data_IF_951806563882
#
_entry.id   IF_951806563882
#
_cell.length_a   1.000
_cell.length_b   1.000
_cell.length_c   1.000
_cell.angle_alpha   90.00
_cell.angle_beta   90.00
_cell.angle_gamma   90.00
#
_symmetry.space_group_name_H-M   'P 1'
#
loop_
_entity.id
_entity.type
_entity.pdbx_description
1 polymer ?
#
# COMPACT_ATOMS: atom_id res chain seq x y z
N UNK A 1 -8.73 -7.14 13.00
CA UNK A 1 -9.21 -7.06 11.21
C UNK A 1 -10.63 -7.54 11.73
N UNK A 2 -11.70 -6.67 10.86
CA UNK A 2 -12.53 -6.54 10.75
C UNK A 2 -13.13 -7.10 9.53
N UNK A 3 -14.10 -7.69 9.04
CA UNK A 3 -14.16 -8.44 7.61
C UNK A 3 -15.71 -8.02 7.40
N UNK A 4 -15.94 -7.09 6.69
CA UNK A 4 -17.61 -6.84 6.57
C UNK A 4 -17.94 -7.60 5.07
N UNK A 5 -19.03 -8.02 4.94
CA UNK A 5 -19.53 -8.81 3.61
C UNK A 5 -20.85 -8.31 3.73
N UNK A 6 -21.17 -7.36 2.52
CA UNK A 6 -22.60 -6.75 1.98
C UNK A 6 -23.81 -7.36 1.85
N UNK A 7 -23.59 -8.65 1.82
CA UNK A 7 -24.44 -9.71 2.27
C UNK A 7 -24.00 -11.06 3.23
N UNK A 8 -24.98 -10.56 4.55
CA UNK A 8 -24.31 -11.72 5.30
C UNK A 8 -24.43 -13.48 5.26
N UNK A 9 -23.10 -14.00 4.90
CA UNK A 9 -23.58 -15.45 4.45
C UNK A 9 -24.55 -16.08 5.53
N UNK A 10 -25.52 -16.48 5.10
CA UNK A 10 -26.35 -17.22 6.20
C UNK A 10 -25.71 -18.46 6.11
N UNK A 11 -24.85 -19.12 5.09
CA UNK A 11 -24.06 -20.67 5.43
C UNK A 11 -22.59 -20.03 5.21
N UNK A 12 -21.86 -20.52 5.62
CA UNK A 12 -20.32 -20.53 4.69
C UNK A 12 -19.04 -21.61 6.26
N UNK A 13 -18.02 -21.52 5.62
CA UNK A 13 -16.86 -21.69 6.74
C UNK A 13 -15.82 -20.69 6.63
N UNK A 14 -15.84 -20.57 8.16
CA UNK A 14 -14.77 -19.81 8.76
C UNK A 14 -13.22 -20.54 9.65
N UNK A 15 -12.32 -19.84 9.08
CA UNK A 15 -11.18 -20.79 9.31
C UNK A 15 -10.32 -19.86 9.40
N UNK A 16 -9.15 -19.80 10.67
CA UNK A 16 -7.94 -19.33 11.29
C UNK A 16 -6.73 -19.96 9.88
N UNK A 17 -5.75 -19.47 9.12
CA UNK A 17 -4.87 -20.35 9.13
C UNK A 17 -3.68 -19.29 10.02
N UNK A 18 -2.42 -20.12 10.34
CA UNK A 18 -1.51 -20.12 10.86
C UNK A 18 0.09 -20.36 9.92
N UNK A 19 0.36 -19.84 9.85
CA UNK A 19 2.18 -20.75 9.10
C UNK A 19 3.19 -20.66 10.23
N UNK A 20 3.73 -21.92 10.62
CA UNK A 20 4.91 -21.94 11.13
C UNK A 20 4.35 -21.31 12.83
N UNK A 21 3.91 -21.05 13.39
CA UNK A 21 3.10 -20.57 14.74
C UNK A 21 1.85 -21.09 15.73
N UNK A 22 2.14 -21.48 16.63
CA UNK A 22 1.52 -21.98 17.36
C UNK A 22 0.22 -20.94 18.31
N UNK A 23 -0.48 -20.46 17.44
CA UNK A 23 -1.80 -19.44 18.06
C UNK A 23 -3.10 -19.68 18.41
N UNK A 24 -3.19 -19.49 19.83
CA UNK A 24 -4.48 -20.00 20.58
C UNK A 24 -5.50 -18.82 20.72
N UNK A 25 -7.06 -19.01 20.21
CA UNK A 25 -7.72 -18.09 19.58
C UNK A 25 -8.75 -18.35 20.85
N UNK A 26 -9.03 -17.14 21.40
CA UNK A 26 -10.15 -17.55 22.32
C UNK A 26 -11.29 -16.04 22.49
N UNK A 27 -12.51 -16.47 22.80
CA UNK A 27 -13.29 -15.05 23.24
C UNK A 27 -13.69 -14.76 21.60
N UNK A 28 -13.81 -16.03 20.52
CA UNK A 28 -14.15 -15.62 19.01
C UNK A 28 -15.37 -14.59 19.05
N UNK A 29 -15.77 -13.80 18.41
CA UNK A 29 -17.11 -13.49 18.23
C UNK A 29 -17.58 -12.94 16.52
N UNK A 30 -18.51 -12.99 16.11
CA UNK A 30 -18.80 -13.00 15.15
C UNK A 30 -19.60 -11.68 15.31
N UNK A 31 -19.61 -10.79 14.30
CA UNK A 31 -20.99 -9.96 14.27
C UNK A 31 -20.71 -8.77 12.91
N UNK A 32 -22.45 -9.32 12.61
CA UNK A 32 -22.58 -8.79 11.09
C UNK A 32 -22.57 -7.12 11.68
N UNK A 33 -21.73 -6.51 10.74
CA UNK A 33 -21.59 -5.07 10.71
C UNK A 33 -22.57 -4.19 9.89
N UNK A 34 -23.26 -2.97 9.94
CA UNK A 34 -24.20 -2.16 9.14
C UNK A 34 -23.47 -2.44 8.18
N UNK A 35 -23.94 -1.99 6.89
CA UNK A 35 -23.33 -1.67 5.45
C UNK A 35 -22.54 -0.27 5.59
N UNK A 36 -21.61 -0.60 5.13
CA UNK A 36 -20.30 0.72 4.63
C UNK A 36 -20.88 1.93 4.98
N UNK A 37 -20.60 3.18 5.73
CA UNK A 37 -21.37 4.46 5.92
C UNK A 37 -20.62 5.55 4.29
N UNK A 38 -21.14 6.54 4.34
CA UNK A 38 -20.10 7.31 3.44
C UNK A 38 -18.77 7.70 3.28
N UNK A 39 -18.90 7.02 4.77
CA UNK A 39 -17.52 7.73 5.34
C UNK A 39 -16.80 6.60 6.03
N UNK A 40 -15.00 6.23 5.96
CA UNK A 40 -14.50 5.31 6.78
C UNK A 40 -13.64 6.64 7.76
N UNK A 41 -14.00 6.34 8.95
CA UNK A 41 -13.12 7.01 10.14
C UNK A 41 -11.79 5.87 10.10
N UNK A 42 -10.54 6.87 10.34
CA UNK A 42 -9.47 6.28 10.89
C UNK A 42 -9.21 7.01 11.56
N UNK A 43 -8.34 6.41 12.71
CA UNK A 43 -7.18 6.44 13.81
C UNK A 43 -6.15 5.83 13.86
N UNK A 44 -5.61 6.80 14.81
CA UNK A 44 -3.71 5.98 14.90
C UNK A 44 -3.96 4.37 15.83
N UNK A 45 -3.10 3.92 15.51
CA UNK A 45 -3.05 2.46 16.74
C UNK A 45 -2.52 2.98 18.10
N UNK A 46 -1.82 3.73 17.61
CA UNK A 46 -1.04 4.43 18.90
C UNK A 46 -0.97 5.83 19.28
N UNK A 47 -0.15 6.26 19.70
CA UNK A 47 -0.07 7.79 20.18
C UNK A 47 -0.20 8.70 18.73
N UNK A 48 -0.76 9.51 18.80
CA UNK A 48 -1.04 10.26 17.67
C UNK A 48 0.57 11.07 17.54
N UNK A 49 0.79 11.14 16.24
CA UNK A 49 2.60 11.50 16.30
C UNK A 49 2.22 13.19 16.40
N UNK A 50 3.69 13.46 16.71
CA UNK A 50 4.11 14.70 17.22
C UNK A 50 4.64 15.45 15.97
N UNK A 51 4.93 14.86 15.07
CA UNK A 51 5.33 15.28 13.63
C UNK A 51 4.58 14.96 12.62
N UNK A 52 4.58 16.01 11.73
CA UNK A 52 4.23 15.46 10.02
C UNK A 52 4.27 14.16 9.79
N UNK A 53 3.68 13.08 9.68
CA UNK A 53 3.92 11.47 9.57
C UNK A 53 3.66 11.31 7.89
N UNK A 54 4.62 10.62 7.44
CA UNK A 54 3.98 9.92 5.71
C UNK A 54 3.71 8.72 5.93
N UNK A 55 2.53 8.51 5.28
CA UNK A 55 1.68 7.04 5.53
C UNK A 55 1.37 6.74 4.18
N UNK A 56 1.02 5.37 4.28
CA UNK A 56 0.47 4.25 3.30
C UNK A 56 -0.05 3.00 4.10
N UNK A 57 -1.42 2.87 3.21
CA UNK A 57 -2.08 2.34 4.01
C UNK A 57 -3.23 1.66 2.97
N UNK A 58 -3.75 0.25 2.92
CA UNK A 58 -5.01 -0.06 2.40
C UNK A 58 -6.29 0.05 2.72
N UNK A 59 -7.46 0.65 2.30
CA UNK A 59 -8.60 0.27 2.95
C UNK A 59 -9.63 -0.50 1.84
N UNK A 60 -10.52 -1.44 2.25
CA UNK A 60 -11.24 -2.00 2.20
C UNK A 60 -12.84 -1.53 1.89
N UNK A 61 -13.58 -1.54 0.91
CA UNK A 61 -15.10 -0.95 0.30
C UNK A 61 -15.71 -2.25 0.00
N UNK A 62 -17.25 -1.99 -0.09
CA UNK A 62 -18.10 -2.60 -0.22
C UNK A 62 -18.16 -3.12 -1.98
N UNK A 63 -18.62 -4.35 -2.08
CA UNK A 63 -18.66 -4.51 -3.68
C UNK A 63 -20.17 -3.23 -4.30
N UNK A 64 -20.37 -2.56 -5.62
CA UNK A 64 -20.88 -1.64 -6.29
C UNK A 64 -20.66 -0.58 -5.14
N UNK A 65 -19.45 -0.35 -3.91
CA UNK A 65 -19.64 1.11 -3.56
C UNK A 65 -18.56 2.04 -4.20
N UNK A 66 -17.14 1.46 -4.25
CA UNK A 66 -16.25 2.65 -4.95
C UNK A 66 -16.13 2.37 -6.03
N UNK A 67 -15.99 2.78 -7.60
CA UNK A 67 -15.69 2.64 -8.64
C UNK A 67 -14.69 3.47 -9.40
N UNK A 68 -13.16 2.81 -10.50
CA UNK A 68 -12.05 3.55 -10.51
C UNK A 68 -12.47 4.91 -11.14
N UNK A 69 -13.00 5.41 -11.54
CA UNK A 69 -13.51 6.95 -11.70
C UNK A 69 -13.32 8.11 -10.15
N UNK A 70 -14.22 7.12 -9.19
CA UNK A 70 -14.64 7.79 -8.17
C UNK A 70 -13.12 7.96 -7.49
N UNK A 71 -13.04 9.24 -6.93
CA UNK A 71 -12.03 9.98 -6.46
C UNK A 71 -11.74 9.97 -5.16
N UNK A 72 -11.27 9.86 -4.22
CA UNK A 72 -10.96 9.53 -2.31
C UNK A 72 -10.23 10.92 -2.44
N UNK A 73 -11.14 11.13 -0.67
CA UNK A 73 -10.73 12.80 -0.20
C UNK A 73 -10.17 12.22 1.29
N UNK A 74 -8.95 12.61 2.16
CA UNK A 74 -9.03 12.22 3.21
C UNK A 74 -9.40 13.86 3.87
N UNK A 75 -9.48 13.47 5.20
CA UNK A 75 -10.60 14.97 5.81
C UNK A 75 -9.60 14.79 7.39
N UNK A 76 -8.74 15.87 7.76
CA UNK A 76 -8.81 15.82 9.14
C UNK A 76 -10.33 16.18 10.20
N UNK A 77 -10.44 15.67 11.45
CA UNK A 77 -11.50 15.63 12.29
C UNK A 77 -12.16 18.04 12.23
N UNK A 78 -11.21 18.00 11.93
CA UNK A 78 -11.28 20.07 11.78
C UNK A 78 -11.86 20.29 10.05
N UNK A 79 -12.51 19.37 9.15
CA UNK A 79 -12.77 19.35 8.19
C UNK A 79 -11.63 19.93 7.02
N UNK A 80 -10.24 19.32 7.37
CA UNK A 80 -8.84 20.22 6.54
C UNK A 80 -9.19 19.45 5.91
N UNK A 81 -9.10 19.29 4.25
CA UNK A 81 -8.63 18.11 3.19
C UNK A 81 -6.93 18.30 3.41
N UNK A 82 -6.49 17.18 2.95
CA UNK A 82 -5.04 16.52 3.62
C UNK A 82 -4.93 16.00 1.62
N UNK A 83 -3.82 16.47 1.10
CA UNK A 83 -3.71 15.60 -0.09
C UNK A 83 -3.42 14.26 -0.05
N UNK A 84 -3.91 13.34 -0.58
CA UNK A 84 -3.70 12.16 -0.97
C UNK A 84 -3.28 11.61 -2.52
N UNK A 85 -2.78 10.63 -2.68
CA UNK A 85 -2.56 9.84 -3.69
C UNK A 85 -3.15 8.41 -3.08
N UNK A 86 -4.05 7.77 -4.08
CA UNK A 86 -5.30 7.09 -3.80
C UNK A 86 -5.11 6.19 -5.59
N UNK A 87 -5.30 4.65 -5.59
CA UNK A 87 -4.99 3.73 -6.56
C UNK A 87 -5.58 2.28 -5.77
N UNK A 88 -6.21 1.69 -6.77
CA UNK A 88 -6.81 0.40 -6.63
C UNK A 88 -5.78 -0.60 -6.78
N UNK A 89 -6.02 -1.32 -5.76
CA UNK A 89 -5.51 -2.73 -5.39
C UNK A 89 -5.99 -4.11 -5.40
N UNK A 90 -6.97 -4.06 -5.41
CA UNK A 90 -7.86 -4.54 -5.97
C UNK A 90 -9.26 -4.50 -6.55
N UNK A 91 -9.99 -5.48 -7.26
CA UNK A 91 -11.70 -5.01 -7.78
C UNK A 91 -12.41 -6.67 -7.25
N UNK A 92 -13.58 -5.89 -7.35
CA UNK A 92 -14.71 -7.25 -7.08
C UNK A 92 -14.83 -7.44 -8.27
N UNK A 93 -16.11 -8.86 -8.43
CA UNK A 93 -16.64 -9.21 -9.82
C UNK A 93 -16.97 -8.25 -10.56
N UNK A 94 -17.64 -7.61 -10.13
CA UNK A 94 -18.74 -6.31 -10.96
C UNK A 94 -17.58 -4.87 -11.48
N UNK A 95 -16.32 -4.71 -11.10
CA UNK A 95 -15.30 -4.12 -11.25
C UNK A 95 -15.31 -2.74 -10.00
N UNK A 96 -16.31 -3.23 -9.21
CA UNK A 96 -16.03 -2.12 -8.64
C UNK A 96 -14.76 -2.38 -7.71
N UNK A 97 -14.03 -1.29 -7.10
CA UNK A 97 -12.63 -0.93 -6.04
C UNK A 97 -13.07 -1.75 -4.74
N UNK A 98 -12.44 -3.21 -4.72
CA UNK A 98 -12.30 -4.03 -3.42
C UNK A 98 -11.19 -3.24 -2.28
N UNK A 99 -10.09 -2.76 -2.76
CA UNK A 99 -9.32 -2.41 -1.85
C UNK A 99 -8.68 -1.23 -2.51
N UNK A 100 -8.33 -0.21 -1.79
CA UNK A 100 -7.94 1.23 -2.35
C UNK A 100 -6.82 1.74 -1.24
N UNK A 101 -5.56 1.26 -2.18
CA UNK A 101 -4.19 2.21 -1.86
C UNK A 101 -4.50 3.40 -1.31
N UNK A 102 -3.64 4.13 0.06
CA UNK A 102 -3.95 5.55 -0.22
C UNK A 102 -2.59 5.83 0.63
N UNK A 103 -1.83 6.92 -0.07
CA UNK A 103 -0.30 7.31 0.68
C UNK A 103 -0.88 9.08 0.73
N UNK A 104 -0.42 9.52 2.13
CA UNK A 104 -0.43 11.22 1.84
C UNK A 104 0.99 11.35 3.12
N UNK A 105 0.91 12.44 3.32
CA UNK A 105 1.57 13.28 4.82
C UNK A 105 0.25 13.78 5.40
N UNK A 106 0.53 13.11 6.86
CA UNK A 106 -0.56 13.67 7.47
C UNK A 106 -0.12 14.59 8.72
N UNK A 107 -0.35 15.45 9.04
CA UNK A 107 0.42 16.49 9.84
C UNK A 107 0.36 16.48 11.38
N UNK A 108 1.21 17.24 12.11
CA UNK A 108 1.43 16.73 13.05
C UNK A 108 0.37 17.23 14.29
N UNK A 109 -0.09 16.38 15.09
CA UNK A 109 -1.55 16.07 16.13
C UNK A 109 -2.90 15.90 15.60
N UNK A 110 -2.88 15.40 14.58
CA UNK A 110 -4.24 15.35 13.86
C UNK A 110 -4.71 13.63 14.47
N UNK A 111 -5.22 13.38 14.98
CA UNK A 111 -6.07 12.49 16.10
C UNK A 111 -6.82 11.92 14.63
N UNK A 112 -7.85 12.04 14.48
CA UNK A 112 -8.31 11.18 13.19
C UNK A 112 -9.17 11.57 12.25
N UNK A 113 -9.17 11.11 11.66
CA UNK A 113 -8.91 11.57 10.02
C UNK A 113 -10.72 10.55 9.24
N UNK A 114 -10.90 10.93 8.60
CA UNK A 114 -12.03 10.58 7.57
C UNK A 114 -12.15 10.30 6.28
N UNK A 115 -12.14 9.20 5.59
CA UNK A 115 -11.73 8.84 4.21
C UNK A 115 -13.18 9.02 3.26
N UNK A 116 -13.49 9.46 2.67
CA UNK A 116 -14.61 9.67 2.00
C UNK A 116 -14.87 10.09 0.09
N UNK A 117 -15.80 9.56 -0.18
CA UNK A 117 -15.75 9.78 -2.04
C UNK A 117 -16.14 11.45 -2.22
N UNK A 118 -14.62 11.41 -2.75
CA UNK A 118 -14.67 13.37 -3.12
C UNK A 118 -16.00 13.39 -4.22
N UNK A 119 -16.67 14.86 -4.19
CA UNK A 119 -17.75 15.05 -4.91
C UNK A 119 -17.28 15.21 -6.55
N UNK A 120 -18.42 14.66 -7.91
CA UNK A 120 -17.96 14.36 -8.98
C UNK A 120 -17.11 15.50 -9.65
N UNK A 121 -16.92 16.78 -9.16
CA UNK A 121 -16.36 17.92 -9.50
C UNK A 121 -15.30 18.64 -8.56
N UNK A 122 -14.70 17.71 -7.67
CA UNK A 122 -13.55 17.85 -7.36
C UNK A 122 -12.82 18.50 -8.22
N UNK A 123 -12.18 19.15 -8.87
CA UNK A 123 -10.60 19.60 -8.68
C UNK A 123 -9.65 18.91 -8.06
N UNK A 124 -8.88 17.84 -8.46
CA UNK A 124 -7.80 17.58 -8.39
C UNK A 124 -6.66 18.43 -7.40
N UNK A 125 -7.05 18.41 -6.23
CA UNK A 125 -5.76 19.37 -5.80
C UNK A 125 -4.64 19.47 -5.80
N UNK A 126 -4.32 20.46 -6.71
CA UNK A 126 -2.69 20.46 -7.46
C UNK A 126 -1.64 19.78 -6.38
N UNK A 127 -0.97 18.95 -7.15
CA UNK A 127 0.44 18.20 -6.53
C UNK A 127 0.92 19.46 -5.15
N UNK A 128 1.35 19.01 -4.32
CA UNK A 128 1.69 19.81 -3.33
C UNK A 128 3.02 20.50 -4.09
N UNK A 129 3.62 21.97 -4.39
CA UNK A 129 4.26 22.30 -5.16
C UNK A 129 5.58 22.09 -5.16
N UNK A 130 5.68 21.75 -3.83
CA UNK A 130 6.81 21.12 -3.07
C UNK A 130 7.95 19.88 -2.87
N UNK A 131 7.07 18.76 -3.56
CA UNK A 131 7.57 17.44 -3.69
C UNK A 131 7.16 16.61 -5.76
N UNK A 132 7.58 17.53 -6.35
CA UNK A 132 7.65 16.97 -7.98
C UNK A 132 8.45 15.83 -7.78
N UNK A 133 8.01 14.45 -7.45
CA UNK A 133 8.99 13.61 -8.41
C UNK A 133 9.31 13.52 -9.92
N UNK A 134 10.32 13.84 -10.17
CA UNK A 134 10.93 13.86 -11.48
C UNK A 134 11.69 12.37 -11.64
N UNK A 135 10.75 12.25 -13.15
CA UNK A 135 11.03 10.67 -13.45
C UNK A 135 11.82 10.85 -15.09
N UNK A 136 13.09 10.82 -15.10
CA UNK A 136 13.89 11.19 -16.39
C UNK A 136 14.10 9.73 -16.97
N UNK A 137 13.64 9.36 -17.90
CA UNK A 137 13.86 7.90 -18.85
C UNK A 137 14.71 8.10 -20.01
N UNK A 138 15.80 6.94 -20.32
CA UNK A 138 16.76 7.09 -21.35
C UNK A 138 16.48 5.66 -21.87
N UNK A 139 17.13 5.39 -23.05
CA UNK A 139 16.71 4.04 -23.36
C UNK A 139 17.91 2.84 -22.49
N UNK A 140 19.09 3.61 -21.51
CA UNK A 140 19.62 2.62 -20.74
C UNK A 140 19.25 2.66 -19.57
N UNK A 141 18.23 3.55 -18.85
CA UNK A 141 17.86 3.58 -17.33
C UNK A 141 16.72 4.94 -17.03
N UNK A 142 16.41 4.59 -16.07
CA UNK A 142 15.15 5.39 -15.31
C UNK A 142 15.72 6.49 -14.23
N UNK A 143 15.77 7.08 -14.23
CA UNK A 143 16.31 8.16 -12.75
C UNK A 143 15.26 8.41 -12.32
N UNK A 144 14.75 8.63 -10.94
CA UNK A 144 13.76 9.27 -10.31
C UNK A 144 14.17 9.88 -9.09
N UNK A 145 14.13 10.49 -9.27
CA UNK A 145 14.57 12.06 -7.75
C UNK A 145 12.95 12.85 -7.23
N UNK A 146 13.47 13.05 -6.05
CA UNK A 146 12.03 13.15 -5.09
C UNK A 146 12.27 14.51 -4.69
N UNK A 147 13.70 14.93 -4.54
CA UNK A 147 14.70 16.23 -4.03
C UNK A 147 15.35 15.74 -2.86
N UNK A 148 15.16 14.29 -1.95
CA UNK A 148 16.04 13.61 -1.05
C UNK A 148 16.35 12.54 -1.64
N UNK A 149 16.14 11.66 -2.31
CA UNK A 149 16.56 10.36 -2.85
C UNK A 149 16.50 10.64 -4.28
N UNK A 150 17.58 9.94 -4.93
CA UNK A 150 17.66 9.73 -5.97
C UNK A 150 18.26 8.30 -6.64
N UNK A 151 17.08 7.95 -7.49
CA UNK A 151 17.33 6.10 -7.62
C UNK A 151 17.53 6.24 -9.48
N UNK A 152 18.53 5.57 -9.62
CA UNK A 152 18.80 5.11 -11.11
C UNK A 152 18.67 3.22 -11.23
N UNK A 153 17.79 3.12 -12.15
CA UNK A 153 17.21 2.04 -12.35
C UNK A 153 17.96 1.63 -13.51
N UNK A 154 18.94 0.85 -13.96
CA UNK A 154 19.17 0.19 -15.33
C UNK A 154 17.60 -0.91 -15.97
N UNK A 155 17.46 -0.32 -17.28
CA UNK A 155 16.40 -1.19 -17.93
C UNK A 155 16.80 -2.44 -18.31
N UNK A 156 18.16 -3.15 -18.08
CA UNK A 156 18.93 -4.16 -18.78
C UNK A 156 19.67 -4.68 -17.49
N UNK A 157 19.96 -5.97 -17.51
CA UNK A 157 21.31 -5.89 -16.98
C UNK A 157 20.78 -6.75 -15.07
N UNK A 158 22.01 -7.55 -14.69
CA UNK A 158 21.62 -8.02 -13.57
C UNK A 158 21.27 -7.12 -11.78
N UNK A 159 21.13 -6.27 -12.20
CA UNK A 159 20.90 -4.90 -11.23
C UNK A 159 19.19 -4.22 -11.10
N UNK A 160 18.97 -4.61 -10.18
CA UNK A 160 17.53 -3.72 -10.43
C UNK A 160 17.87 -2.39 -9.60
N UNK A 161 17.99 -2.17 -8.94
CA UNK A 161 18.84 -0.80 -8.87
C UNK A 161 20.51 -0.44 -8.67
N UNK A 162 20.98 0.58 -9.31
CA UNK A 162 22.45 0.22 -10.02
C UNK A 162 22.82 1.52 -9.04
N UNK A 163 22.21 2.29 -8.57
CA UNK A 163 22.69 2.97 -6.71
C UNK A 163 21.11 3.76 -6.65
N UNK A 164 21.59 3.82 -5.34
CA UNK A 164 20.57 4.85 -4.38
C UNK A 164 21.60 6.10 -3.54
N UNK A 165 21.02 7.23 -3.80
CA UNK A 165 21.40 8.26 -2.93
C UNK A 165 20.91 8.79 -2.39
N UNK A 166 20.62 9.20 -1.24
CA UNK A 166 20.45 10.19 0.09
C UNK A 166 20.82 11.38 0.15
N UNK A 167 20.41 12.53 -0.32
CA UNK A 167 21.36 13.76 0.04
C UNK A 167 22.64 14.01 -0.88
N UNK A 168 22.14 13.59 -1.71
CA UNK A 168 23.21 13.22 -2.81
C UNK A 168 24.66 12.15 -2.30
N UNK A 169 24.19 11.51 -1.18
CA UNK A 169 25.48 10.76 -0.72
C UNK A 169 24.93 9.18 -1.49
N UNK A 170 26.10 8.34 -1.62
CA UNK A 170 24.82 7.02 -2.36
C UNK A 170 25.09 6.09 -0.77
N UNK A 171 23.99 5.91 -0.35
CA UNK A 171 23.68 5.05 0.58
C UNK A 171 23.22 3.64 0.37
N UNK A 172 23.69 3.21 -1.41
CA UNK A 172 23.01 2.04 -1.78
C UNK A 172 23.16 1.57 -3.26
N UNK A 173 23.81 0.25 -3.68
CA UNK A 173 24.27 0.31 -5.06
C UNK A 173 24.10 -0.86 -5.38
N UNK A 174 23.83 -1.74 -6.84
CA UNK A 174 24.14 -2.77 -7.26
C UNK A 174 22.83 -3.58 -6.36
N UNK A 175 21.93 -3.53 -6.10
CA UNK A 175 20.92 -3.98 -5.51
C UNK A 175 20.19 -5.19 -6.36
N UNK A 176 20.60 -6.40 -6.26
CA UNK A 176 19.69 -7.55 -6.96
C UNK A 176 18.35 -8.18 -6.31
N UNK A 177 17.53 -8.69 -7.35
CA UNK A 177 16.79 -9.34 -6.20
C UNK A 177 17.26 -10.99 -6.75
N UNK A 178 17.08 -11.56 -5.66
CA UNK A 178 17.47 -12.85 -5.23
C UNK A 178 16.55 -13.73 -4.66
N UNK A 179 15.97 -14.88 -5.73
CA UNK A 179 14.96 -15.75 -5.34
C UNK A 179 15.62 -17.09 -5.18
N UNK A 180 15.45 -17.40 -3.88
CA UNK A 180 15.27 -18.84 -3.36
C UNK A 180 14.37 -19.56 -3.95
N UNK A 181 14.86 -21.13 -4.77
CA UNK A 181 13.41 -21.81 -4.71
C UNK A 181 14.54 -22.98 -4.48
N UNK A 182 13.26 -23.45 -3.05
CA UNK A 182 13.02 -24.94 -2.29
C UNK A 182 12.81 -25.88 -3.15
N UNK A 183 13.45 -26.54 -3.58
CA UNK A 183 13.10 -28.35 -4.31
C UNK A 183 12.68 -29.27 -3.59
N UNK A 184 12.99 -29.11 -2.21
CA UNK A 184 12.43 -29.88 -1.37
C UNK A 184 12.00 -30.12 0.17
N UNK A 185 11.03 -30.15 0.43
CA UNK A 185 10.68 -30.04 1.97
C UNK A 185 12.02 -29.98 2.64
N UNK A 186 12.20 -28.94 3.31
CA UNK A 186 13.32 -29.21 4.31
C UNK A 186 13.09 -30.40 5.87
N UNK A 187 13.70 -31.63 5.08
CA UNK A 187 14.43 -32.13 5.91
C UNK A 187 15.32 -32.14 7.24
N UNK A 188 15.27 -32.12 8.35
CA UNK A 188 15.85 -31.36 9.78
C UNK A 188 17.57 -31.27 9.56
N UNK A 189 17.82 -31.99 8.33
CA UNK A 189 19.64 -31.65 8.17
C UNK A 189 20.43 -31.65 6.74
N UNK A 190 19.14 -31.46 5.94
CA UNK A 190 20.11 -31.03 4.53
C UNK A 190 19.21 -29.56 3.97
N UNK A 191 19.87 -29.19 3.97
CA UNK A 191 19.29 -27.48 3.31
C UNK A 191 20.55 -27.11 2.10
N UNK A 192 20.31 -27.89 0.88
CA UNK A 192 20.71 -27.24 -0.10
C UNK A 192 19.21 -25.93 -0.67
N UNK A 193 19.95 -25.19 -0.53
CA UNK A 193 19.56 -23.25 -1.29
C UNK A 193 20.39 -24.03 -2.46
N UNK A 194 19.39 -23.65 -3.71
CA UNK A 194 19.88 -23.25 -5.18
C UNK A 194 19.57 -21.41 -5.36
N UNK A 195 20.40 -21.31 -6.17
CA UNK A 195 20.56 -19.87 -6.49
C UNK A 195 20.28 -19.35 -7.46
N UNK A 196 18.90 -19.35 -8.10
CA UNK A 196 18.88 -19.06 -9.60
C UNK A 196 19.03 -17.26 -9.95
N UNK A 197 20.10 -16.99 -11.17
CA UNK A 197 19.68 -15.56 -11.39
C UNK A 197 18.96 -15.34 -12.72
N UNK A 198 18.09 -14.61 -12.13
CA UNK A 198 17.27 -13.76 -13.51
C UNK A 198 17.54 -12.35 -13.73
N UNK A 199 17.79 -12.27 -15.24
CA UNK A 199 18.27 -11.06 -15.79
C UNK A 199 17.02 -10.55 -16.18
N UNK A 200 16.15 -9.33 -15.76
CA UNK A 200 14.98 -8.65 -16.58
C UNK A 200 15.53 -7.64 -17.11
N UNK A 201 14.28 -7.28 -17.79
CA UNK A 201 13.93 -6.24 -18.30
C UNK A 201 12.67 -5.29 -17.69
N UNK A 202 13.70 -3.57 -17.54
CA UNK A 202 12.14 -2.74 -16.73
C UNK A 202 11.70 -2.05 -18.01
N UNK A 203 9.98 -2.07 -18.29
CA UNK A 203 9.80 -1.54 -19.46
C UNK A 203 8.80 -0.42 -18.49
#
# INVERSE_FOLDING_TARGET
MDFRNAEPLTEGWFGFRTTLSRTRITNFRYECLPPQTSTVPLHWIGNTPEQDKAVSFGVPFDEGYLFPETSLRLKTDRNQEIPVDTWPLAYWPDGSVKWSGVAGVIPAGTERLTLEKAPRKAKTINKQPNASIAITETPEDIQIETGLISVFIPRRGDFLIDSLLYKGTKVGEKARLICNTQNEPIQENTSQISFTHYIGEIK
#
